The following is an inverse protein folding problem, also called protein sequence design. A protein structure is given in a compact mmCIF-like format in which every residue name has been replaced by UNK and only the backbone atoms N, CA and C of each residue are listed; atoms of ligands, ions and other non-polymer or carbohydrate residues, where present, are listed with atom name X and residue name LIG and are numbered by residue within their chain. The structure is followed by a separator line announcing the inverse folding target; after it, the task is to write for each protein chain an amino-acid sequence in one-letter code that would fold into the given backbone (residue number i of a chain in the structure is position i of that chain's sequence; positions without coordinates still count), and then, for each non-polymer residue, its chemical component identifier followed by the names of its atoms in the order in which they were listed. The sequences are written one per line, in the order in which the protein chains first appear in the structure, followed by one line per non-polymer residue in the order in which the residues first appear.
data_IF_735006461473
#
_entry.id   IF_735006461473
#
_cell.length_a   1.000
_cell.length_b   1.000
_cell.length_c   1.000
_cell.angle_alpha   90.00
_cell.angle_beta   90.00
_cell.angle_gamma   90.00
#
_symmetry.space_group_name_H-M   'P 1'
#
loop_
_entity.id
_entity.type
_entity.pdbx_description
1 polymer ?
#
# COMPACT_ATOMS: atom_id res chain seq x y z
N UNK A 1 -35.46 3.92 -6.03
CA UNK A 1 -34.46 5.16 -6.31
C UNK A 1 -33.28 4.65 -5.76
N UNK A 2 -32.49 3.18 -6.71
CA UNK A 2 -31.40 2.41 -6.27
C UNK A 2 -30.49 3.20 -6.65
N UNK A 3 -29.21 3.87 -5.59
CA UNK A 3 -28.03 4.44 -5.75
C UNK A 3 -27.04 3.85 -6.26
N UNK A 4 -26.46 4.43 -7.12
CA UNK A 4 -25.32 3.46 -7.79
C UNK A 4 -24.87 2.88 -7.22
N UNK A 5 -24.35 1.82 -7.44
CA UNK A 5 -23.18 0.33 -6.96
C UNK A 5 -21.93 1.88 -6.67
N UNK A 6 -21.37 2.23 -6.74
CA UNK A 6 -20.47 3.39 -6.37
C UNK A 6 -20.65 4.48 -5.37
N UNK A 7 -21.98 5.03 -5.34
CA UNK A 7 -22.43 5.57 -4.08
C UNK A 7 -22.45 4.58 -3.34
N UNK A 8 -22.67 3.13 -3.48
CA UNK A 8 -23.26 2.66 -1.66
C UNK A 8 -21.74 2.15 -1.47
N UNK A 9 -21.06 2.03 -2.31
CA UNK A 9 -19.06 1.24 -1.67
C UNK A 9 -18.79 2.79 -0.57
N UNK A 10 -19.22 3.61 -2.04
CA UNK A 10 -18.30 4.93 -0.99
C UNK A 10 -18.99 5.33 0.21
N UNK A 11 -20.61 4.81 0.30
CA UNK A 11 -21.10 4.98 1.77
C UNK A 11 -20.72 4.52 2.61
N UNK A 12 -20.61 3.24 2.24
CA UNK A 12 -20.27 2.25 3.24
C UNK A 12 -18.55 2.51 4.12
N UNK A 13 -18.30 3.32 2.97
CA UNK A 13 -16.77 3.65 3.64
C UNK A 13 -16.49 4.70 4.10
N UNK A 14 -17.62 5.85 3.40
CA UNK A 14 -17.45 6.77 4.20
C UNK A 14 -17.75 6.53 5.83
N UNK A 15 -19.36 5.49 6.17
CA UNK A 15 -19.21 4.96 7.68
C UNK A 15 -18.56 4.63 8.46
N UNK A 16 -17.14 3.68 7.75
CA UNK A 16 -16.31 3.38 8.37
C UNK A 16 -15.17 4.56 8.50
N UNK A 17 -15.02 5.28 8.21
CA UNK A 17 -13.79 6.18 8.27
C UNK A 17 -14.70 7.30 9.45
N UNK A 18 -15.99 7.75 9.37
CA UNK A 18 -16.57 8.08 10.67
C UNK A 18 -16.22 7.15 12.46
N UNK A 19 -16.35 6.06 11.48
CA UNK A 19 -15.46 5.27 13.06
C UNK A 19 -14.35 5.64 13.72
N UNK A 20 -13.48 6.22 12.60
CA UNK A 20 -12.13 6.55 12.98
C UNK A 20 -11.91 8.29 13.82
N UNK A 21 -13.09 8.81 13.12
CA UNK A 21 -13.07 10.49 13.84
C UNK A 21 -12.89 10.54 15.26
N UNK A 22 -13.72 9.77 15.95
CA UNK A 22 -13.15 9.93 17.46
C UNK A 22 -12.32 9.51 17.86
N UNK A 23 -11.82 8.43 17.44
CA UNK A 23 -10.47 8.00 17.92
C UNK A 23 -9.15 9.05 18.11
N UNK A 24 -9.46 9.50 16.55
CA UNK A 24 -8.36 10.85 16.00
C UNK A 24 -8.53 12.27 16.79
N UNK A 25 -9.69 12.11 16.82
CA UNK A 25 -9.97 13.14 18.11
C UNK A 25 -9.43 13.55 19.08
N UNK A 26 -9.58 12.41 19.73
CA UNK A 26 -9.02 11.52 21.20
C UNK A 26 -8.09 11.61 21.09
N UNK A 27 -7.25 11.31 20.35
CA UNK A 27 -5.47 11.02 19.95
C UNK A 27 -5.43 12.43 19.94
N UNK A 28 -5.71 12.87 19.04
CA UNK A 28 -5.10 14.77 19.12
C UNK A 28 -5.49 15.42 20.71
N UNK A 29 -6.60 15.20 20.95
CA UNK A 29 -6.92 16.04 22.62
C UNK A 29 -5.64 15.61 23.69
N UNK A 30 -5.37 14.37 23.84
CA UNK A 30 -4.49 13.68 24.78
C UNK A 30 -3.00 13.70 24.41
N UNK A 31 -2.76 14.26 22.92
CA UNK A 31 -1.48 14.82 22.81
C UNK A 31 -1.27 16.06 22.85
N UNK A 32 -2.35 17.25 23.05
CA UNK A 32 -2.52 18.35 23.83
C UNK A 32 -2.46 18.26 25.07
N UNK A 33 -3.08 17.53 25.93
CA UNK A 33 -2.31 17.57 27.50
C UNK A 33 -1.14 17.03 27.76
N UNK A 34 -0.70 15.82 26.78
CA UNK A 34 0.58 15.03 26.89
C UNK A 34 1.19 14.49 25.73
N UNK A 35 1.80 15.60 25.16
CA UNK A 35 2.60 15.42 23.79
C UNK A 35 3.80 14.20 23.60
N UNK A 36 4.13 13.68 24.56
CA UNK A 36 5.40 12.34 24.02
C UNK A 36 5.00 11.33 24.78
N UNK A 37 3.57 11.11 24.14
CA UNK A 37 2.29 9.64 24.46
C UNK A 37 2.79 8.95 22.85
N UNK A 38 4.21 8.48 22.87
CA UNK A 38 4.42 7.66 21.92
C UNK A 38 3.03 7.05 20.87
N UNK A 39 2.72 6.05 22.21
CA UNK A 39 1.81 4.75 21.47
C UNK A 39 0.44 5.85 20.83
N UNK A 40 -0.11 6.78 21.89
CA UNK A 40 -1.03 8.11 20.68
C UNK A 40 -1.08 7.96 19.77
N UNK A 41 0.41 9.06 19.30
CA UNK A 41 1.27 9.33 18.03
C UNK A 41 1.31 7.82 16.88
N UNK A 42 1.54 6.90 17.66
CA UNK A 42 1.50 5.88 16.45
C UNK A 42 0.31 5.21 16.33
N UNK A 43 -0.92 5.37 17.57
CA UNK A 43 -2.34 5.26 17.01
C UNK A 43 -2.94 6.07 16.07
N UNK A 44 -3.12 7.29 16.11
CA UNK A 44 -3.04 8.66 15.15
C UNK A 44 -2.67 8.07 13.74
N UNK A 45 -1.67 7.97 13.70
CA UNK A 45 -0.73 7.63 12.38
C UNK A 45 -1.25 6.60 11.51
N UNK A 46 -1.74 5.37 12.37
CA UNK A 46 -2.10 4.44 12.03
C UNK A 46 -3.59 4.78 11.51
N UNK A 47 -4.41 5.35 12.32
CA UNK A 47 -5.76 5.33 11.71
C UNK A 47 -5.53 6.59 10.42
N UNK A 48 -5.01 7.50 10.55
CA UNK A 48 -4.66 8.23 9.31
C UNK A 48 -4.09 7.63 7.92
N UNK A 49 -3.43 6.34 8.02
CA UNK A 49 -2.69 5.81 7.02
C UNK A 49 -3.83 4.97 6.65
N UNK A 50 -4.55 4.45 7.71
CA UNK A 50 -5.68 3.80 6.77
C UNK A 50 -7.06 4.47 5.80
N UNK A 51 -6.99 5.72 6.69
CA UNK A 51 -7.57 6.23 5.69
C UNK A 51 -7.08 6.54 4.79
N UNK A 52 -6.15 7.19 4.03
CA UNK A 52 -5.38 7.54 2.74
C UNK A 52 -5.54 6.04 2.21
N UNK A 53 -4.97 4.98 2.55
CA UNK A 53 -5.17 3.96 1.45
C UNK A 53 -6.31 3.43 1.01
N UNK A 54 -7.37 3.88 2.12
CA UNK A 54 -8.81 2.50 1.62
C UNK A 54 -9.47 3.68 0.79
N UNK A 55 -8.98 5.33 0.84
CA UNK A 55 -9.54 6.50 0.10
C UNK A 55 -9.04 6.13 -0.81
N UNK A 56 -8.23 5.65 -1.49
CA UNK A 56 -7.19 5.56 -2.74
C UNK A 56 -8.27 4.22 -3.86
N UNK A 57 -8.49 3.29 -2.67
CA UNK A 57 -9.14 2.25 -3.66
C UNK A 57 -10.67 2.33 -3.49
N UNK A 58 -11.47 3.26 -3.24
CA UNK A 58 -12.41 3.51 -2.89
C UNK A 58 -12.76 4.47 -3.74
N UNK A 59 -11.10 5.14 -5.04
CA UNK A 59 -11.64 6.34 -5.84
C UNK A 59 -11.39 7.59 -5.36
N UNK A 60 -11.45 7.67 -4.11
CA UNK A 60 -11.49 9.35 -3.33
C UNK A 60 -10.09 9.71 -3.15
N UNK A 61 -9.68 10.33 -4.54
CA UNK A 61 -7.81 10.83 -3.99
C UNK A 61 -7.84 12.25 -3.35
N UNK A 62 -9.09 13.11 -3.13
CA UNK A 62 -9.38 14.03 -2.66
C UNK A 62 -8.68 13.81 -0.75
N UNK A 63 -9.95 12.85 -0.89
CA UNK A 63 -9.71 12.64 1.12
C UNK A 63 -8.45 11.84 1.01
N UNK A 64 -7.87 10.61 0.61
CA UNK A 64 -6.38 10.43 0.74
C UNK A 64 -5.59 11.53 0.79
N UNK A 65 -5.53 12.29 -0.23
CA UNK A 65 -4.61 13.32 -0.13
C UNK A 65 -4.23 14.38 0.88
N UNK A 66 -5.49 14.29 1.77
CA UNK A 66 -5.97 15.38 2.70
C UNK A 66 -5.17 14.68 3.94
N UNK A 67 -5.73 13.37 4.44
CA UNK A 67 -5.26 12.44 5.36
C UNK A 67 -3.53 12.41 4.98
N UNK A 68 -3.28 12.09 3.92
CA UNK A 68 -1.58 12.06 3.64
C UNK A 68 -0.85 13.38 3.91
N UNK A 69 -1.25 14.72 4.31
CA UNK A 69 -0.77 15.86 4.91
C UNK A 69 -0.25 15.53 6.51
N UNK A 70 -1.58 15.15 7.23
CA UNK A 70 -1.74 14.82 8.25
C UNK A 70 -0.56 13.36 8.82
N UNK A 71 -0.96 12.27 8.20
CA UNK A 71 0.25 11.12 8.14
C UNK A 71 1.54 11.85 7.98
N UNK A 72 2.42 12.18 7.13
CA UNK A 72 3.63 12.82 7.03
C UNK A 72 3.89 13.62 8.36
N UNK A 73 3.24 14.89 8.59
CA UNK A 73 3.47 15.61 9.97
C UNK A 73 3.59 14.29 10.94
N UNK A 74 3.02 13.79 11.21
CA UNK A 74 2.95 12.33 12.04
C UNK A 74 4.22 11.88 12.01
N UNK A 75 4.55 11.49 11.01
CA UNK A 75 5.89 10.55 10.95
C UNK A 75 7.05 11.60 10.93
N UNK A 76 7.01 12.59 10.54
CA UNK A 76 7.86 13.53 11.27
C UNK A 76 8.34 13.47 13.01
N UNK A 77 7.39 13.80 13.44
CA UNK A 77 7.00 13.61 14.95
C UNK A 77 7.53 12.21 15.67
N UNK A 78 7.09 10.95 15.40
CA UNK A 78 7.70 9.93 15.66
C UNK A 78 8.99 9.89 15.19
N UNK A 79 9.17 10.43 14.04
CA UNK A 79 11.63 10.50 13.07
C UNK A 79 11.81 11.62 14.68
N UNK A 80 11.24 12.23 15.45
CA UNK A 80 11.77 13.01 16.22
C UNK A 80 12.10 14.28 15.24
N UNK A 81 12.05 14.39 14.44
CA UNK A 81 12.40 15.60 13.62
C UNK A 81 11.98 16.87 13.66
N UNK A 82 10.94 16.88 14.46
CA UNK A 82 9.32 17.73 14.93
C UNK A 82 8.97 16.84 16.40
N UNK A 83 8.35 18.11 16.79
CA UNK A 83 7.85 17.70 18.25
C UNK A 83 6.57 18.34 18.52
N UNK A 84 5.51 17.12 18.89
CA UNK A 84 3.83 17.88 19.00
C UNK A 84 3.74 18.90 20.00
N UNK A 85 3.40 19.89 18.97
CA UNK A 85 2.81 20.81 19.53
C UNK A 85 1.73 21.67 19.69
N UNK A 86 1.35 22.57 20.34
CA UNK A 86 -0.27 23.28 20.44
C UNK A 86 -0.77 23.90 18.90
N UNK A 87 0.38 23.95 18.05
CA UNK A 87 0.04 24.31 16.52
C UNK A 87 0.00 22.85 15.68
N UNK A 88 0.66 22.07 16.03
CA UNK A 88 0.34 20.83 15.56
C UNK A 88 -1.12 19.77 15.70
N UNK A 89 -1.08 19.94 17.11
CA UNK A 89 -2.43 19.98 17.52
C UNK A 89 -3.80 20.63 17.13
N UNK A 90 -3.66 21.71 16.76
CA UNK A 90 -4.71 22.25 16.50
C UNK A 90 -4.94 22.51 14.81
N UNK A 91 -3.99 22.17 14.31
CA UNK A 91 -3.78 21.76 12.59
C UNK A 91 -4.00 20.71 12.55
N UNK A 92 -4.06 19.42 13.23
CA UNK A 92 -4.28 17.92 13.10
C UNK A 92 -6.36 18.27 13.77
N UNK A 93 -6.35 18.56 14.60
CA UNK A 93 -7.80 19.04 14.97
C UNK A 93 -8.52 19.38 13.71
N UNK A 94 -7.95 20.79 13.10
CA UNK A 94 -8.65 21.45 11.54
C UNK A 94 -8.52 20.04 10.70
N UNK A 95 -7.80 19.39 10.65
CA UNK A 95 -7.99 18.29 9.38
C UNK A 95 -9.00 17.11 9.70
N UNK A 96 -8.70 17.00 10.81
CA UNK A 96 -9.98 15.80 11.04
C UNK A 96 -11.19 16.63 10.78
N UNK A 97 -11.47 18.27 11.43
CA UNK A 97 -12.69 18.48 10.81
C UNK A 97 -12.98 18.55 9.12
N UNK A 98 -11.79 18.89 8.51
CA UNK A 98 -12.04 18.90 7.03
C UNK A 98 -12.12 16.78 6.67
N UNK A 99 -11.79 16.64 7.38
CA UNK A 99 -12.29 15.17 6.97
C UNK A 99 -13.28 14.71 6.94
N UNK A 100 -14.41 14.69 8.00
CA UNK A 100 -15.39 14.70 8.66
C UNK A 100 -16.52 15.35 7.83
N UNK A 101 -16.29 16.49 7.21
CA UNK A 101 -17.13 17.02 6.29
C UNK A 101 -17.05 17.10 4.93
N UNK A 102 -15.88 16.45 4.58
CA UNK A 102 -15.55 15.81 2.87
C UNK A 102 -16.55 14.69 3.29
N UNK A 103 -16.54 13.65 4.42
CA UNK A 103 -17.17 12.53 4.82
C UNK A 103 -19.25 13.14 4.22
N UNK A 104 -19.35 14.39 4.92
CA UNK A 104 -20.76 14.56 4.68
C UNK A 104 -20.97 15.06 3.18
N UNK A 105 -20.49 15.59 3.10
CA UNK A 105 -20.35 16.56 1.23
C UNK A 105 -19.94 15.79 0.35
N UNK A 106 -20.01 14.56 0.07
CA UNK A 106 -19.14 13.88 -0.95
C UNK A 106 -20.63 12.52 -1.65
N UNK A 107 -21.23 12.09 -0.77
CA UNK A 107 -22.58 11.33 -1.58
C UNK A 107 -23.41 13.09 -2.14
N UNK A 108 -23.57 14.12 -1.81
CA UNK A 108 -24.15 15.22 -2.11
C UNK A 108 -23.25 15.51 -3.45
N UNK A 109 -22.09 15.26 -3.68
CA UNK A 109 -21.10 15.77 -5.06
C UNK A 109 -20.82 17.47 -4.59
N UNK A 110 -20.61 18.07 -2.94
CA UNK A 110 -19.98 19.23 -3.28
C UNK A 110 -19.35 19.67 -2.49
N UNK A 111 -18.11 18.28 -2.72
CA UNK A 111 -16.91 18.67 -1.98
C UNK A 111 -15.99 18.90 -2.69
N UNK A 112 -14.97 20.10 -2.50
CA UNK A 112 -13.80 20.71 -2.97
C UNK A 112 -12.58 20.71 -2.35
N UNK A 113 -11.88 19.09 -3.00
CA UNK A 113 -10.97 18.55 -2.12
C UNK A 113 -9.84 19.46 -2.44
N UNK A 114 -9.84 20.71 -3.82
CA UNK A 114 -9.14 21.28 -4.17
C UNK A 114 -8.95 22.51 -3.22
N UNK A 115 -9.57 22.76 -2.87
CA UNK A 115 -9.88 24.30 -1.64
C UNK A 115 -9.31 24.14 -0.44
N UNK A 116 -9.59 22.49 0.11
CA UNK A 116 -9.09 21.92 1.35
C UNK A 116 -7.77 22.06 1.30
N UNK A 117 -6.89 21.07 -0.36
CA UNK A 117 -5.45 21.25 -0.15
C UNK A 117 -5.21 22.03 -0.20
N UNK A 118 -5.29 23.03 -0.99
CA UNK A 118 -4.69 24.78 -1.18
C UNK A 118 -4.67 25.49 0.36
N UNK A 119 -5.86 24.91 1.44
CA UNK A 119 -5.14 25.55 2.56
C UNK A 119 -4.58 24.86 4.04
N UNK A 120 -4.61 23.24 3.68
CA UNK A 120 -3.77 22.06 4.34
C UNK A 120 -2.20 22.57 4.18
N UNK A 121 -1.89 22.33 2.94
CA UNK A 121 -0.64 21.80 2.31
C UNK A 121 0.20 22.96 3.05
N UNK A 122 -0.19 24.51 2.57
CA UNK A 122 0.77 26.12 3.49
C UNK A 122 0.88 25.20 4.78
N UNK A 123 -0.10 25.24 5.52
CA UNK A 123 -0.20 24.92 6.90
C UNK A 123 1.03 23.97 7.30
N UNK A 124 0.84 22.54 7.09
CA UNK A 124 1.40 21.35 7.54
C UNK A 124 3.04 22.01 7.16
N UNK A 125 3.30 22.65 5.68
CA UNK A 125 4.52 23.33 4.97
C UNK A 125 5.01 23.66 6.36
N UNK A 126 4.45 24.93 6.91
CA UNK A 126 4.81 25.67 7.79
C UNK A 126 5.02 25.09 9.10
N UNK A 127 4.44 24.29 9.56
CA UNK A 127 4.97 23.42 10.40
C UNK A 127 6.09 22.71 10.36
N UNK A 128 6.11 21.69 9.22
CA UNK A 128 7.39 21.53 8.99
C UNK A 128 8.65 21.94 8.84
N UNK A 129 7.96 23.30 9.06
CA UNK A 129 9.49 24.77 8.79
C UNK A 129 10.04 24.40 7.34
N UNK A 130 9.20 24.21 6.34
CA UNK A 130 9.70 24.48 4.92
C UNK A 130 9.28 25.66 4.31
N UNK A 131 10.08 26.40 3.59
CA UNK A 131 10.20 27.99 3.07
C UNK A 131 8.57 28.19 2.43
N UNK A 132 7.98 29.05 2.85
CA UNK A 132 6.71 29.75 2.09
C UNK A 132 6.72 30.43 0.45
N UNK A 133 8.16 29.89 0.44
CA UNK A 133 8.02 30.67 -1.28
C UNK A 133 7.83 29.46 -2.48
N UNK A 134 8.13 28.31 -1.54
CA UNK A 134 7.82 27.09 -2.59
C UNK A 134 6.10 26.70 -1.96
N UNK A 135 5.65 27.63 -1.26
CA UNK A 135 4.25 26.50 -1.03
C UNK A 135 3.17 26.44 -2.43
N UNK A 136 3.25 27.66 -3.15
CA UNK A 136 2.30 27.64 -4.59
C UNK A 136 2.86 26.44 -5.43
N UNK A 137 4.37 25.92 -5.31
CA UNK A 137 4.82 24.86 -6.42
C UNK A 137 4.09 23.66 -5.84
N UNK A 138 4.34 23.31 -4.41
CA UNK A 138 4.01 22.38 -3.58
C UNK A 138 2.34 22.05 -3.44
N UNK A 139 1.93 23.04 -3.43
CA UNK A 139 0.22 22.97 -3.72
C UNK A 139 -0.32 22.72 -5.32
N UNK A 140 0.36 23.65 -6.39
CA UNK A 140 0.15 23.08 -7.92
C UNK A 140 0.73 21.57 -7.85
N UNK A 141 2.34 20.92 -7.56
CA UNK A 141 2.28 19.44 -7.72
C UNK A 141 1.35 18.53 -7.22
N UNK A 142 0.74 19.07 -5.71
CA UNK A 142 -0.14 17.56 -5.60
C UNK A 142 -1.75 18.04 -6.31
N UNK A 143 -2.19 19.29 -6.61
CA UNK A 143 -3.49 19.47 -7.60
C UNK A 143 -3.98 18.93 -8.76
N UNK A 144 -2.39 19.00 -9.15
CA UNK A 144 -1.86 18.42 -10.78
C UNK A 144 -2.05 16.78 -10.65
N UNK A 145 -2.03 16.00 -9.44
CA UNK A 145 -2.54 14.81 -8.96
C UNK A 145 -3.70 14.50 -8.56
N UNK A 146 -4.28 15.23 -8.17
CA UNK A 146 -5.86 15.33 -7.81
C UNK A 146 -6.45 15.24 -8.67
N UNK A 147 -7.75 15.18 -9.52
CA UNK A 147 -8.49 15.03 -10.02
C UNK A 147 -9.65 15.73 -8.98
N UNK A 148 -10.02 16.94 -9.77
CA UNK A 148 -11.72 17.49 -9.17
C UNK A 148 -12.66 16.07 -9.27
N UNK A 149 -13.16 15.80 -8.02
CA UNK A 149 -14.22 15.13 -7.76
C UNK A 149 -15.88 15.77 -8.58
N UNK A 150 -15.66 15.70 -9.98
CA UNK A 150 -17.34 15.86 -10.64
C UNK A 150 -18.00 14.86 -10.31
N UNK A 151 -18.96 15.21 -9.24
CA UNK A 151 -20.49 14.52 -8.72
C UNK A 151 -20.96 14.14 -9.82
N UNK A 152 -20.47 13.15 -10.09
CA UNK A 152 -21.41 11.39 -11.51
C UNK A 152 -20.18 10.56 -11.59
N UNK A 153 -20.33 9.40 -11.13
CA UNK A 153 -19.80 8.52 -11.51
C UNK A 153 -20.23 8.12 -13.07
N UNK A 154 -19.38 8.56 -13.95
CA UNK A 154 -19.06 7.73 -14.93
C UNK A 154 -17.73 6.38 -14.65
N UNK A 155 -17.85 5.56 -15.14
CA UNK A 155 -17.02 4.42 -14.81
C UNK A 155 -15.95 4.37 -15.27
N UNK A 156 -15.37 5.67 -16.15
CA UNK A 156 -13.91 5.61 -16.71
C UNK A 156 -13.01 6.77 -16.25
N UNK A 157 -13.26 7.34 -15.40
CA UNK A 157 -12.10 7.82 -14.97
C UNK A 157 -10.89 7.26 -13.53
N UNK A 158 -11.53 5.57 -13.30
CA UNK A 158 -10.59 4.99 -12.25
C UNK A 158 -8.94 4.53 -12.85
N UNK A 159 -8.75 4.77 -14.18
CA UNK A 159 -7.65 4.49 -14.71
C UNK A 159 -6.00 5.26 -14.90
N UNK A 160 -6.38 6.61 -14.22
CA UNK A 160 -5.24 7.05 -13.91
C UNK A 160 -4.93 7.68 -12.28
N UNK A 161 -5.36 7.01 -11.44
CA UNK A 161 -4.56 7.30 -9.81
C UNK A 161 -3.25 7.19 -9.38
N UNK A 162 -2.60 5.88 -10.16
CA UNK A 162 -1.38 5.06 -9.58
C UNK A 162 -0.55 5.53 -9.12
N UNK A 163 0.04 6.60 -9.51
CA UNK A 163 1.57 6.97 -9.98
C UNK A 163 1.79 8.67 -8.67
N UNK A 164 1.28 8.26 -7.66
CA UNK A 164 1.46 9.11 -6.67
C UNK A 164 2.38 8.42 -5.44
N UNK A 165 2.94 7.18 -5.44
CA UNK A 165 3.53 6.46 -4.52
C UNK A 165 4.85 7.31 -4.35
N UNK A 166 5.60 7.85 -5.48
CA UNK A 166 6.84 8.68 -4.94
C UNK A 166 7.43 9.56 -4.37
N UNK A 167 7.45 9.69 -3.03
CA UNK A 167 8.27 10.54 -2.50
C UNK A 167 8.15 10.30 -0.87
N UNK A 168 9.05 9.40 -0.23
CA UNK A 168 9.22 8.93 0.96
C UNK A 168 9.78 7.49 1.78
N UNK A 169 10.83 6.62 0.77
CA UNK A 169 11.27 5.49 1.50
C UNK A 169 12.44 5.69 2.18
N UNK A 170 12.95 6.27 3.57
CA UNK A 170 14.04 6.73 4.38
C UNK A 170 13.52 7.31 5.92
N UNK A 171 13.09 5.94 6.02
CA UNK A 171 13.62 6.02 7.61
C UNK A 171 13.35 4.25 8.51
N UNK A 172 14.14 3.81 9.09
CA UNK A 172 14.47 2.56 9.37
C UNK A 172 13.96 3.24 11.16
N UNK A 173 13.20 2.72 12.07
CA UNK A 173 12.87 2.78 13.81
C UNK A 173 13.99 1.44 13.69
N UNK A 174 15.27 1.66 14.70
CA UNK A 174 15.95 0.88 15.51
C UNK A 174 14.81 0.12 16.81
N UNK A 175 14.31 -0.51 17.04
CA UNK A 175 13.73 -1.51 18.23
C UNK A 175 14.66 -1.55 19.24
N UNK A 176 14.80 -1.29 20.07
CA UNK A 176 15.76 -1.29 21.29
C UNK A 176 15.72 -3.53 21.83
N UNK A 177 16.76 -3.08 21.90
CA UNK A 177 17.62 -5.04 22.03
C UNK A 177 16.87 -5.59 22.94
N UNK A 178 16.00 -4.76 24.04
CA UNK A 178 15.79 -5.62 25.35
C UNK A 178 14.43 -5.44 25.59
N UNK A 179 13.80 -6.03 24.98
CA UNK A 179 12.05 -6.78 25.07
C UNK A 179 12.22 -8.36 25.53
N UNK A 180 12.25 -7.88 27.30
CA UNK A 180 11.95 -9.45 27.96
C UNK A 180 10.80 -10.10 27.87
N UNK A 181 11.07 -10.99 26.91
CA UNK A 181 10.24 -11.96 26.56
C UNK A 181 9.44 -12.94 27.28
N UNK A 182 9.39 -12.74 28.52
CA UNK A 182 8.81 -13.40 29.62
C UNK A 182 7.36 -13.19 30.20
N UNK A 183 6.72 -12.06 29.71
CA UNK A 183 6.02 -12.10 29.99
C UNK A 183 4.65 -11.44 28.85
N UNK A 184 4.64 -12.29 27.57
CA UNK A 184 4.00 -12.29 26.77
C UNK A 184 3.05 -13.74 26.89
N UNK A 185 2.82 -14.24 28.11
CA UNK A 185 2.48 -15.86 28.20
C UNK A 185 0.78 -15.77 28.69
N UNK A 186 0.35 -14.24 29.10
CA UNK A 186 -1.21 -14.55 29.25
C UNK A 186 -2.31 -13.20 28.38
N UNK A 187 -1.75 -13.56 26.91
CA UNK A 187 -3.12 -13.30 26.07
C UNK A 187 -2.64 -14.40 25.16
N UNK A 188 -3.31 -15.46 25.57
CA UNK A 188 -3.17 -16.71 24.36
C UNK A 188 -4.65 -17.15 24.74
N UNK A 189 -6.05 -16.13 24.19
CA UNK A 189 -6.66 -16.64 23.99
C UNK A 189 -6.89 -17.27 22.51
N UNK A 190 -7.56 -18.45 22.12
CA UNK A 190 -6.98 -18.94 20.39
C UNK A 190 -7.71 -17.62 19.87
N UNK A 191 -7.17 -17.47 18.80
CA UNK A 191 -8.21 -16.56 18.30
C UNK A 191 -8.73 -17.37 16.95
N UNK A 192 -9.43 -17.86 17.35
CA UNK A 192 -10.67 -18.59 16.53
C UNK A 192 -10.26 -18.12 14.98
N UNK A 193 -9.46 -18.70 14.40
CA UNK A 193 -9.60 -18.73 12.76
C UNK A 193 -11.07 -18.67 12.12
N UNK A 194 -11.43 -17.82 11.64
CA UNK A 194 -12.48 -17.55 10.85
C UNK A 194 -13.12 -19.02 10.38
N UNK A 195 -14.13 -19.46 10.50
CA UNK A 195 -14.16 -20.57 10.20
C UNK A 195 -15.26 -20.53 9.07
N UNK A 196 -15.25 -19.70 8.50
CA UNK A 196 -15.84 -19.48 6.71
C UNK A 196 -15.27 -17.80 6.28
N UNK A 197 -14.82 -18.32 5.22
CA UNK A 197 -14.27 -17.06 4.41
C UNK A 197 -14.98 -15.97 4.31
N UNK A 198 -15.10 -14.45 4.48
CA UNK A 198 -16.03 -13.36 4.60
C UNK A 198 -16.59 -14.47 2.98
N UNK A 199 -18.25 -13.54 2.94
CA UNK A 199 -18.71 -13.87 2.08
C UNK A 199 -18.39 -12.81 0.84
N UNK A 200 -17.79 -13.81 -0.07
CA UNK A 200 -17.24 -12.45 -1.45
C UNK A 200 -18.39 -12.69 -2.03
N UNK A 201 -18.51 -11.55 -1.90
CA UNK A 201 -19.68 -10.82 -3.38
C UNK A 201 -19.56 -11.93 -4.32
N UNK A 202 -19.92 -12.31 -5.05
CA UNK A 202 -19.73 -12.54 -6.51
C UNK A 202 -19.55 -12.15 -7.17
N UNK A 203 -20.12 -10.76 -7.53
CA UNK A 203 -19.99 -9.61 -8.62
C UNK A 203 -18.29 -9.15 -8.44
N UNK A 204 -18.07 -9.23 -7.22
CA UNK A 204 -16.46 -8.61 -7.06
C UNK A 204 -16.03 -9.81 -7.46
N UNK A 205 -15.80 -10.88 -7.22
CA UNK A 205 -15.32 -11.98 -7.26
C UNK A 205 -14.99 -12.57 -9.00
N UNK A 206 -16.49 -11.70 -9.99
CA UNK A 206 -15.67 -11.91 -11.30
C UNK A 206 -15.51 -10.62 -11.89
N UNK A 207 -15.57 -9.47 -11.15
CA UNK A 207 -15.07 -8.66 -11.83
C UNK A 207 -13.41 -8.50 -11.66
N UNK A 208 -12.94 -9.07 -10.35
CA UNK A 208 -11.61 -9.46 -10.33
C UNK A 208 -11.13 -10.63 -11.14
N UNK A 209 -11.37 -11.46 -11.13
CA UNK A 209 -11.56 -12.59 -12.62
C UNK A 209 -11.11 -11.93 -13.57
N UNK A 210 -12.11 -11.14 -14.51
CA UNK A 210 -11.65 -10.70 -15.64
C UNK A 210 -10.91 -9.26 -15.70
N UNK A 211 -10.88 -8.60 -14.80
CA UNK A 211 -9.73 -8.12 -14.33
C UNK A 211 -8.12 -8.42 -14.26
N UNK A 212 -8.39 -9.71 -13.57
CA UNK A 212 -6.87 -10.47 -13.22
C UNK A 212 -6.56 -11.36 -14.77
N UNK A 213 -7.27 -11.48 -15.43
CA UNK A 213 -7.33 -11.65 -16.68
C UNK A 213 -6.83 -10.96 -18.08
N UNK A 214 -6.75 -9.96 -18.05
CA UNK A 214 -6.32 -8.68 -18.50
C UNK A 214 -5.18 -8.81 -18.20
N UNK A 215 -4.84 -8.39 -16.59
CA UNK A 215 -3.01 -8.14 -16.40
C UNK A 215 -2.76 -9.51 -16.90
N UNK A 216 -3.18 -10.42 -16.45
CA UNK A 216 -2.60 -11.97 -16.82
C UNK A 216 -1.71 -12.10 -18.63
N UNK A 217 -2.50 -11.57 -19.02
CA UNK A 217 -2.62 -11.56 -21.12
C UNK A 217 -1.60 -10.37 -21.01
N UNK A 218 -1.31 -9.27 -20.34
CA UNK A 218 -0.15 -8.41 -20.62
C UNK A 218 0.85 -8.79 -19.93
N UNK A 219 1.07 -9.58 -18.61
CA UNK A 219 1.77 -9.92 -17.67
C UNK A 219 2.41 -11.02 -18.71
N UNK A 220 2.19 -12.10 -19.75
CA UNK A 220 2.86 -13.08 -20.45
C UNK A 220 3.24 -12.20 -21.65
N UNK A 221 2.53 -11.47 -22.35
CA UNK A 221 3.11 -10.86 -23.14
C UNK A 221 3.81 -9.73 -23.27
N UNK A 222 3.91 -9.24 -22.07
CA UNK A 222 5.92 -8.62 -21.87
C UNK A 222 6.81 -9.73 -21.18
N UNK A 223 6.30 -10.71 -20.47
CA UNK A 223 7.40 -11.96 -20.18
C UNK A 223 7.47 -12.56 -21.72
N UNK A 224 6.96 -12.86 -22.74
CA UNK A 224 7.35 -13.21 -24.08
C UNK A 224 8.37 -12.54 -24.58
N UNK A 225 7.81 -10.87 -24.49
CA UNK A 225 8.98 -10.02 -25.43
C UNK A 225 10.26 -9.86 -24.96
N UNK A 226 10.28 -10.43 -23.20
CA UNK A 226 11.37 -10.05 -22.91
C UNK A 226 12.45 -11.06 -22.99
N UNK A 227 11.58 -12.62 -22.65
CA UNK A 227 12.04 -14.22 -23.10
C UNK A 227 12.97 -14.08 -24.91
N UNK A 228 12.18 -13.41 -25.45
CA UNK A 228 12.73 -13.53 -27.21
C UNK A 228 13.79 -12.49 -27.06
N UNK A 229 13.76 -11.64 -26.33
CA UNK A 229 15.27 -10.77 -26.54
C UNK A 229 16.21 -11.13 -25.20
N UNK A 230 16.47 -12.02 -24.23
CA UNK A 230 17.61 -12.44 -23.46
C UNK A 230 17.68 -13.87 -23.73
N UNK A 231 18.21 -14.28 -24.83
CA UNK A 231 18.92 -15.53 -25.12
C UNK A 231 19.91 -16.23 -24.66
N UNK A 232 20.92 -14.82 -23.85
CA UNK A 232 22.10 -14.93 -23.43
C UNK A 232 22.16 -13.91 -22.60
N UNK A 233 22.99 -14.73 -21.53
CA UNK A 233 23.18 -13.40 -20.59
C UNK A 233 23.42 -11.93 -21.24
N UNK A 234 22.92 -10.75 -21.01
CA UNK A 234 23.41 -9.55 -21.59
C UNK A 234 23.00 -8.26 -20.74
N UNK A 235 23.75 -7.37 -20.96
CA UNK A 235 23.73 -5.94 -19.99
C UNK A 235 22.21 -5.40 -19.73
N UNK A 236 21.77 -5.36 -18.77
CA UNK A 236 20.32 -4.48 -18.86
C UNK A 236 20.16 -3.55 -19.26
N UNK A 237 19.56 -2.98 -20.73
CA UNK A 237 19.15 -2.17 -21.22
C UNK A 237 18.00 -1.32 -20.20
N UNK A 238 17.90 0.12 -21.18
CA UNK A 238 16.63 0.64 -20.89
C UNK A 238 15.24 0.25 -21.53
N UNK A 239 15.04 -0.80 -22.70
CA UNK A 239 14.05 -0.62 -22.86
C UNK A 239 13.58 -2.30 -22.29
N UNK A 240 14.67 -3.70 -21.66
CA UNK A 240 14.33 -4.51 -20.79
C UNK A 240 13.83 -3.60 -19.72
N UNK A 241 14.07 -2.80 -19.18
CA UNK A 241 14.01 -2.33 -17.55
C UNK A 241 12.39 -1.73 -18.03
N UNK A 242 12.22 -0.68 -19.05
CA UNK A 242 10.57 -1.06 -19.47
C UNK A 242 9.87 -1.41 -19.46
N UNK A 243 9.99 -3.20 -19.82
CA UNK A 243 9.37 -4.03 -20.03
C UNK A 243 8.95 -4.40 -18.45
N UNK A 244 10.37 -4.85 -17.68
CA UNK A 244 10.39 -5.57 -15.92
C UNK A 244 9.14 -4.78 -15.75
N UNK A 245 9.31 -2.86 -15.74
CA UNK A 245 7.95 -1.83 -15.51
C UNK A 245 6.55 -2.38 -15.79
N UNK A 246 6.26 -3.07 -17.05
CA UNK A 246 5.43 -3.27 -17.39
C UNK A 246 4.73 -4.46 -16.44
N UNK A 247 5.76 -5.57 -16.65
CA UNK A 247 5.17 -6.96 -15.64
C UNK A 247 5.24 -6.55 -14.20
N UNK A 248 5.77 -5.36 -13.57
CA UNK A 248 5.34 -5.42 -12.36
C UNK A 248 4.49 -4.21 -11.83
N UNK A 249 4.01 -3.74 -12.67
CA UNK A 249 2.41 -3.12 -13.29
C UNK A 249 1.02 -4.17 -13.06
N UNK A 250 1.14 -4.74 -13.99
CA UNK A 250 0.46 -5.93 -14.00
C UNK A 250 0.24 -6.44 -12.93
N UNK A 251 1.24 -7.46 -12.15
CA UNK A 251 1.63 -8.10 -10.90
C UNK A 251 0.89 -7.04 -10.17
N UNK A 252 0.97 -6.08 -9.56
CA UNK A 252 0.85 -5.24 -8.72
C UNK A 252 -0.85 -4.61 -8.46
N UNK A 253 -0.98 -4.15 -9.69
CA UNK A 253 -2.71 -4.21 -10.03
C UNK A 253 -3.38 -6.02 -9.42
N UNK A 254 -2.92 -7.32 -10.06
CA UNK A 254 -3.82 -8.16 -9.49
C UNK A 254 -3.54 -8.70 -8.30
N UNK A 255 -2.21 -7.93 -7.70
CA UNK A 255 -2.03 -8.11 -5.70
C UNK A 255 -2.93 -7.21 -5.40
N UNK A 256 -3.11 -6.13 -5.63
CA UNK A 256 -3.86 -4.88 -4.99
C UNK A 256 -5.74 -5.38 -5.13
N UNK A 257 -6.13 -5.97 -6.81
CA UNK A 257 -7.47 -6.26 -6.78
C UNK A 257 -7.60 -7.53 -5.50
N UNK A 258 -6.70 -8.66 -5.79
CA UNK A 258 -7.06 -9.43 -4.59
C UNK A 258 -6.28 -9.53 -3.34
N UNK A 259 -6.23 -8.03 -3.06
CA UNK A 259 -6.56 -7.70 -1.66
C UNK A 259 -7.45 -7.01 -1.15
N UNK A 260 -7.72 -6.50 -1.94
CA UNK A 260 -9.56 -5.87 -1.66
C UNK A 260 -10.50 -7.02 -1.65
N UNK A 261 -10.13 -7.73 -2.06
CA UNK A 261 -11.42 -8.94 -1.73
C UNK A 261 -10.83 -10.02 -0.48
N UNK A 262 -9.83 -10.29 -0.04
CA UNK A 262 -9.65 -10.88 0.85
C UNK A 262 -8.44 -11.96 0.26
N UNK A 263 -8.54 -12.29 -0.67
CA UNK A 263 -7.76 -13.72 -1.98
C UNK A 263 -6.00 -13.26 -1.28
N UNK A 264 -5.63 -13.62 -0.04
CA UNK A 264 -4.33 -13.45 0.48
C UNK A 264 -3.34 -13.92 -0.36
N UNK A 265 -3.89 -15.55 -0.47
CA UNK A 265 -2.80 -15.97 -1.36
C UNK A 265 -2.07 -15.67 -2.43
N UNK A 266 -3.17 -15.00 -3.15
CA UNK A 266 -2.70 -14.04 -4.48
C UNK A 266 -1.87 -12.93 -3.90
N UNK A 267 -2.43 -12.04 -2.98
CA UNK A 267 -1.66 -11.24 -2.79
C UNK A 267 -0.40 -11.37 -2.39
N UNK A 268 -0.35 -12.25 -1.64
CA UNK A 268 0.64 -12.69 -1.19
C UNK A 268 2.06 -13.02 -1.55
N UNK A 269 1.46 -13.64 -2.54
CA UNK A 269 2.14 -14.09 -3.90
C UNK A 269 2.76 -13.17 -5.01
N UNK A 270 1.84 -12.32 -5.00
CA UNK A 270 2.33 -11.10 -6.40
C UNK A 270 3.31 -10.03 -5.26
N UNK A 271 3.22 -9.65 -4.21
CA UNK A 271 4.24 -9.14 -3.29
C UNK A 271 5.40 -9.83 -3.28
N UNK A 272 5.82 -11.14 -3.17
CA UNK A 272 6.80 -11.85 -3.43
C UNK A 272 7.57 -11.52 -4.88
N UNK A 273 6.58 -11.28 -6.01
CA UNK A 273 6.79 -11.49 -6.92
C UNK A 273 7.47 -10.02 -7.58
N UNK A 274 6.73 -8.70 -7.02
CA UNK A 274 7.17 -7.34 -6.82
C UNK A 274 8.95 -7.26 -6.52
N UNK A 275 8.78 -7.37 -5.14
CA UNK A 275 10.34 -7.47 -4.47
C UNK A 275 11.35 -8.16 -5.81
N UNK A 276 10.88 -9.02 -5.96
CA UNK A 276 12.04 -9.49 -7.18
C UNK A 276 12.02 -8.90 -8.45
N UNK A 277 11.04 -8.50 -9.13
CA UNK A 277 11.07 -7.40 -10.18
C UNK A 277 11.95 -5.96 -9.69
N UNK A 278 11.43 -5.87 -8.68
CA UNK A 278 12.31 -3.75 -7.94
C UNK A 278 13.81 -4.71 -7.67
N UNK A 279 14.14 -5.39 -7.31
CA UNK A 279 15.50 -6.06 -7.31
C UNK A 279 16.41 -6.08 -8.91
N UNK A 280 15.42 -6.65 -9.81
CA UNK A 280 15.69 -6.52 -11.12
C UNK A 280 15.41 -5.19 -11.86
N UNK A 281 15.18 -4.64 -11.41
CA UNK A 281 14.96 -3.29 -11.55
C UNK A 281 16.10 -1.91 -11.11
N UNK A 282 16.56 -2.18 -10.23
CA UNK A 282 17.35 -1.47 -9.37
C UNK A 282 18.37 -1.93 -9.30
N UNK A 283 18.76 -2.99 -8.70
CA UNK A 283 20.19 -3.54 -8.34
C UNK A 283 20.84 -4.56 -9.76
N UNK A 284 20.26 -4.71 -10.55
CA UNK A 284 20.98 -5.61 -11.19
C UNK A 284 21.42 -5.23 -12.32
N UNK A 285 22.72 -5.85 -12.72
CA UNK A 285 23.10 -5.29 -13.99
C UNK A 285 23.20 -6.35 -15.03
N UNK A 286 23.28 -7.21 -14.86
CA UNK A 286 22.92 -8.39 -16.08
C UNK A 286 21.51 -9.30 -16.21
N UNK A 287 21.21 -9.19 -17.44
CA UNK A 287 19.60 -10.38 -16.80
C UNK A 287 20.43 -11.36 -18.03
N UNK A 288 19.78 -12.35 -17.39
CA UNK A 288 20.24 -13.71 -17.85
C UNK A 288 18.56 -14.47 -18.25
N UNK A 289 19.10 -15.84 -19.08
CA UNK A 289 18.16 -16.57 -19.45
C UNK A 289 17.48 -17.18 -18.47
N UNK A 290 18.28 -17.78 -17.06
CA UNK A 290 17.76 -18.42 -16.28
C UNK A 290 16.82 -17.52 -15.26
N UNK A 291 16.76 -16.53 -14.98
CA UNK A 291 16.13 -15.15 -14.49
C UNK A 291 14.76 -14.89 -15.25
N UNK A 292 14.98 -15.06 -16.60
CA UNK A 292 13.73 -15.20 -17.20
C UNK A 292 12.99 -16.12 -16.84
N UNK A 293 13.30 -17.33 -16.99
CA UNK A 293 12.77 -18.42 -16.67
C UNK A 293 11.91 -18.15 -15.33
N UNK A 294 13.06 -18.25 -14.38
CA UNK A 294 12.27 -17.68 -13.32
C UNK A 294 11.47 -17.02 -13.16
N UNK A 295 10.66 -15.47 -13.54
CA UNK A 295 10.17 -14.50 -14.02
C UNK A 295 8.88 -15.78 -14.80
N UNK A 296 8.77 -16.59 -15.76
CA UNK A 296 8.19 -17.22 -16.07
C UNK A 296 7.39 -18.35 -15.34
N UNK A 297 8.14 -19.03 -14.38
CA UNK A 297 7.66 -20.04 -13.44
C UNK A 297 7.04 -19.02 -12.10
N UNK A 298 7.23 -17.84 -12.11
CA UNK A 298 6.88 -16.96 -11.28
C UNK A 298 5.52 -16.70 -11.82
N UNK A 299 4.68 -16.54 -13.11
CA UNK A 299 3.70 -15.59 -13.59
C UNK A 299 3.07 -17.09 -13.56
N UNK A 300 3.34 -18.18 -14.14
CA UNK A 300 2.72 -19.66 -13.85
C UNK A 300 1.45 -19.94 -12.70
N UNK A 301 2.45 -19.77 -11.95
CA UNK A 301 2.21 -19.76 -10.05
C UNK A 301 1.19 -18.57 -10.16
N UNK A 302 1.34 -17.37 -10.23
CA UNK A 302 0.29 -16.18 -10.21
C UNK A 302 -1.27 -16.73 -10.87
N UNK A 303 -0.82 -17.00 -11.89
CA UNK A 303 -2.02 -17.53 -12.68
C UNK A 303 -2.37 -19.12 -12.33
N UNK A 304 -1.99 -19.75 -11.89
CA UNK A 304 -2.46 -21.22 -11.36
C UNK A 304 -3.19 -20.73 -9.71
N UNK A 305 -2.78 -20.01 -8.87
CA UNK A 305 -2.96 -19.53 -7.90
C UNK A 305 -4.31 -18.59 -8.21
N UNK A 306 -4.77 -17.84 -8.92
CA UNK A 306 -5.86 -17.34 -9.53
C UNK A 306 -6.79 -18.25 -9.72
N UNK A 307 -6.43 -19.30 -11.04
CA UNK A 307 -7.63 -20.18 -11.86
C UNK A 307 -7.59 -20.84 -10.60
N UNK A 308 -7.07 -21.70 -9.53
CA UNK A 308 -7.43 -22.11 -8.01
C UNK A 308 -7.27 -21.69 -7.04
N UNK A 309 -7.83 -20.86 -6.14
CA UNK A 309 -7.51 -20.38 -4.66
C UNK A 309 -6.90 -21.41 -3.98
N UNK A 310 -8.34 -22.11 -4.14
CA UNK A 310 -8.25 -23.45 -2.83
C UNK A 310 -7.48 -24.44 -2.99
N UNK A 311 -6.91 -24.52 -4.29
CA UNK A 311 -5.63 -25.61 -4.19
C UNK A 311 -4.04 -24.89 -3.17
N UNK A 312 -4.00 -25.61 -2.28
CA UNK A 312 -2.66 -25.61 -1.61
C UNK A 312 -1.41 -25.46 -2.70
N UNK A 313 -1.59 -24.41 -3.28
CA UNK A 313 0.33 -24.65 -3.93
C UNK A 313 1.15 -23.75 -3.07
N UNK A 314 0.75 -24.28 -2.36
CA UNK A 314 2.17 -23.90 -0.90
C UNK A 314 3.62 -24.62 -1.14
N UNK A 315 3.83 -25.35 -1.45
CA UNK A 315 5.33 -25.78 -2.14
C UNK A 315 5.67 -25.47 -3.43
N UNK A 316 5.39 -25.15 -3.99
CA UNK A 316 6.04 -24.48 -5.05
C UNK A 316 5.73 -22.68 -5.24
N UNK A 317 4.94 -21.89 -4.37
CA UNK A 317 5.15 -20.99 -3.48
C UNK A 317 6.83 -20.94 -2.71
N UNK A 318 6.89 -21.86 -2.17
CA UNK A 318 7.96 -21.97 -1.48
C UNK A 318 9.47 -22.24 -2.11
N UNK A 319 9.43 -22.95 -3.26
CA UNK A 319 10.20 -23.61 -4.00
C UNK A 319 11.09 -21.99 -4.61
N UNK A 320 10.01 -21.86 -5.39
CA UNK A 320 9.95 -20.29 -6.31
C UNK A 320 10.78 -19.27 -5.13
N UNK A 321 9.96 -18.68 -4.39
CA UNK A 321 10.68 -18.38 -3.37
C UNK A 321 12.34 -18.33 -2.78
N UNK A 322 12.70 -19.84 -2.74
CA UNK A 322 13.88 -20.26 -2.01
C UNK A 322 14.68 -19.72 -3.42
N UNK A 323 14.13 -20.38 -4.65
CA UNK A 323 14.83 -19.62 -6.17
C UNK A 323 15.33 -18.38 -6.15
N UNK A 324 14.35 -17.52 -5.59
CA UNK A 324 14.40 -15.94 -6.19
C UNK A 324 15.05 -15.48 -4.94
N UNK A 325 15.04 -15.95 -3.64
CA UNK A 325 16.48 -15.11 -2.70
C UNK A 325 17.88 -16.08 -3.03
N UNK A 326 18.02 -16.92 -3.95
CA UNK A 326 19.62 -17.21 -4.21
C UNK A 326 19.60 -15.93 -5.53
N UNK A 327 19.25 -14.87 -5.67
CA UNK A 327 19.87 -13.96 -6.55
C UNK A 327 19.50 -12.62 -5.45
N UNK A 328 18.45 -12.36 -4.70
CA UNK A 328 18.48 -11.34 -3.65
C UNK A 328 19.41 -11.66 -2.59
N UNK A 329 20.61 -12.41 -2.32
CA UNK A 329 21.46 -13.13 -1.16
C UNK A 329 22.81 -12.64 -1.81
N UNK A 330 23.51 -12.44 -2.87
CA UNK A 330 24.19 -12.49 -3.86
C UNK A 330 24.86 -11.47 -3.23
N UNK A 331 24.64 -10.50 -2.51
CA UNK A 331 25.36 -9.18 -1.86
C UNK A 331 25.68 -9.61 -0.05
N UNK A 332 26.63 -10.24 -0.07
CA UNK A 332 27.17 -9.97 1.90
C UNK A 332 27.57 -8.29 1.50
N UNK A 333 27.11 -7.44 2.25
CA UNK A 333 26.87 -5.94 2.93
C UNK A 333 25.56 -5.52 2.22
N UNK A 334 24.61 -5.07 3.29
CA UNK A 334 23.73 -4.42 2.81
C UNK A 334 22.36 -5.40 2.61
N UNK A 335 22.07 -6.59 4.04
CA UNK A 335 21.14 -6.80 4.30
C UNK A 335 20.63 -6.51 5.43
N UNK A 336 19.62 -5.78 4.90
CA UNK A 336 18.02 -5.58 6.18
C UNK A 336 16.83 -4.64 5.17
N UNK A 337 15.82 -5.70 5.07
CA UNK A 337 14.48 -5.26 5.07
C UNK A 337 13.35 -5.86 4.61
N UNK A 338 13.50 -6.78 3.28
CA UNK A 338 12.60 -7.80 2.89
C UNK A 338 12.64 -9.24 3.35
N UNK A 339 13.85 -9.48 4.01
CA UNK A 339 14.35 -10.94 4.18
C UNK A 339 13.44 -11.09 5.74
N UNK A 340 13.13 -10.59 6.79
CA UNK A 340 12.51 -10.59 8.04
C UNK A 340 10.95 -11.43 7.55
N UNK A 341 10.31 -11.59 7.16
CA UNK A 341 9.22 -12.51 6.48
C UNK A 341 9.55 -13.50 6.27
N UNK A 342 10.55 -13.62 5.47
CA UNK A 342 11.25 -15.07 4.60
C UNK A 342 12.22 -15.77 5.44
N UNK A 343 12.64 -15.50 6.22
CA UNK A 343 13.45 -16.30 7.56
C UNK A 343 12.62 -16.66 8.24
N UNK A 344 11.12 -15.82 8.53
CA UNK A 344 10.46 -16.40 10.06
C UNK A 344 9.87 -17.50 9.65
N UNK A 345 9.20 -17.84 8.12
CA UNK A 345 8.53 -18.82 7.85
C UNK A 345 9.31 -19.79 7.88
N UNK A 346 10.78 -19.81 7.44
CA UNK A 346 11.86 -20.93 7.38
C UNK A 346 12.02 -21.67 9.37
N UNK A 347 12.42 -20.86 10.07
CA UNK A 347 12.42 -21.27 10.88
C UNK A 347 11.46 -21.67 12.24
N UNK A 348 10.29 -21.15 11.42
CA UNK A 348 8.85 -21.83 12.15
C UNK A 348 8.82 -23.18 11.66
N UNK A 349 8.90 -23.79 10.35
CA UNK A 349 8.42 -24.80 9.57
C UNK A 349 9.66 -26.09 9.72
N UNK A 350 10.82 -25.45 10.68
CA UNK A 350 11.84 -26.57 11.20
C UNK A 350 11.84 -27.18 12.76
N UNK A 351 10.30 -26.03 13.40
CA UNK A 351 10.35 -26.35 14.42
C UNK A 351 8.59 -27.19 14.73
N UNK A 352 7.93 -27.60 13.20
CA UNK A 352 7.16 -28.03 13.37
C UNK A 352 7.26 -29.54 12.76
N UNK A 353 8.48 -29.93 12.43
CA UNK A 353 8.76 -31.48 12.16
C UNK A 353 10.18 -32.07 12.66
N UNK A 354 10.27 -31.53 13.97
CA UNK A 354 10.79 -31.99 15.53
C UNK A 354 10.05 -32.40 16.28
#
# INVERSE_FOLDING_TARGET
MSGSPVNEIISGYIEEVRTYIPSLKQGVESLKENPEQKEVINELHRLVHTIKGASLMVGIPGLSNIALQMENALSEIIDKKFEFNNEAGKLMAFTISRIEKYCDDILEGQVDSHAILKELIPAYRRFLGRPESEDEKAVKAVLEQVPEFEGGAESSQFEDLTDLSQESEDEIYDLPDDIDLQDMDTFSEPVKEPEQPPDIIPELLDSFYEEAKEHMEDLDSSLNILESQVKTPVDMSQAQKEIIRKIRRSVHTVKGAAAVIGLSNISSWGHAMEDFLDWLYEDTQTISPEIIELLMESGDLLAAIIASPSDPHASKCEHLKKNILKYLVIKPVLLNRSLKHLKLMSIQMSIQMI
#
